data_IF_833354936730
#
_entry.id   IF_833354936730
#
_cell.length_a   1.000
_cell.length_b   1.000
_cell.length_c   1.000
_cell.angle_alpha   90.00
_cell.angle_beta   90.00
_cell.angle_gamma   90.00
#
_symmetry.space_group_name_H-M   'P 1'
#
loop_
_entity.id
_entity.type
_entity.pdbx_description
1 polymer ?
#
# COMPACT_ATOMS: atom_id res chain seq x y z
N UNK A 1 -46.52 -56.73 28.37
CA UNK A 1 -47.57 -55.35 27.70
C UNK A 1 -46.17 -54.46 28.20
N UNK A 2 -45.49 -54.52 27.59
CA UNK A 2 -44.23 -53.27 27.87
C UNK A 2 -43.91 -52.61 26.42
N UNK A 3 -43.97 -51.45 26.05
CA UNK A 3 -43.94 -50.56 24.75
C UNK A 3 -42.47 -49.97 25.13
N UNK A 4 -41.72 -50.04 24.39
CA UNK A 4 -40.74 -49.25 24.27
C UNK A 4 -40.40 -48.48 22.77
N UNK A 5 -40.54 -46.85 23.21
CA UNK A 5 -40.38 -46.43 22.38
C UNK A 5 -38.79 -46.12 21.96
N UNK A 6 -37.61 -46.12 21.06
CA UNK A 6 -36.32 -45.44 20.57
C UNK A 6 -36.71 -44.37 19.69
N UNK A 7 -36.56 -43.21 19.82
CA UNK A 7 -37.12 -42.04 19.01
C UNK A 7 -35.47 -41.72 19.00
N UNK A 8 -35.37 -41.99 17.00
CA UNK A 8 -33.82 -41.70 16.74
C UNK A 8 -33.73 -40.70 15.44
N UNK A 9 -33.18 -39.73 16.73
CA UNK A 9 -32.67 -38.11 16.04
C UNK A 9 -31.85 -37.94 15.19
N UNK A 10 -32.02 -38.33 13.89
CA UNK A 10 -31.33 -37.88 13.05
C UNK A 10 -30.73 -36.64 13.31
N UNK A 11 -29.05 -36.19 13.67
CA UNK A 11 -29.04 -34.77 13.57
C UNK A 11 -27.98 -34.81 12.46
N UNK A 12 -28.75 -34.05 11.70
CA UNK A 12 -28.07 -33.40 10.46
C UNK A 12 -26.81 -32.40 11.02
N UNK A 13 -25.56 -33.12 10.27
CA UNK A 13 -24.08 -32.39 10.45
C UNK A 13 -24.26 -31.15 9.22
N UNK A 14 -24.41 -30.55 9.35
CA UNK A 14 -24.14 -28.64 8.28
C UNK A 14 -22.87 -28.87 8.45
N UNK A 15 -21.67 -29.77 7.85
CA UNK A 15 -20.47 -28.72 7.35
C UNK A 15 -20.37 -27.41 6.82
N UNK A 16 -20.56 -26.54 8.04
CA UNK A 16 -20.13 -25.26 7.30
C UNK A 16 -18.51 -25.51 6.87
N UNK A 17 -18.63 -25.58 5.70
CA UNK A 17 -17.25 -25.28 4.70
C UNK A 17 -16.78 -23.84 5.24
N UNK A 18 -16.27 -23.45 6.04
CA UNK A 18 -16.25 -22.01 6.05
C UNK A 18 -14.23 -22.10 4.93
N UNK A 19 -15.09 -20.89 4.40
CA UNK A 19 -13.61 -20.48 3.16
C UNK A 19 -12.77 -20.85 4.44
N UNK A 20 -11.62 -21.31 4.11
CA UNK A 20 -10.07 -20.61 4.61
C UNK A 20 -9.89 -20.11 3.74
N UNK A 21 -10.80 -18.48 4.09
CA UNK A 21 -9.74 -17.25 3.94
C UNK A 21 -8.47 -17.70 4.44
N UNK A 22 -7.17 -17.46 3.28
CA UNK A 22 -5.90 -17.69 3.93
C UNK A 22 -5.57 -16.37 4.52
N UNK A 23 -5.82 -16.94 5.94
CA UNK A 23 -5.10 -15.81 6.82
C UNK A 23 -3.46 -15.41 7.14
N UNK A 24 -3.16 -15.37 6.11
CA UNK A 24 -2.06 -15.31 5.88
C UNK A 24 -2.04 -13.53 7.18
N UNK A 25 -1.49 -13.71 8.51
CA UNK A 25 -1.56 -12.73 8.87
C UNK A 25 -0.25 -11.53 8.52
N UNK A 26 -0.39 -10.51 7.70
CA UNK A 26 0.08 -9.46 7.02
C UNK A 26 0.66 -8.99 8.48
N UNK A 27 2.12 -8.43 8.52
CA UNK A 27 2.89 -7.94 9.71
C UNK A 27 2.39 -6.45 8.79
N UNK A 28 2.86 -6.31 7.73
CA UNK A 28 2.82 -4.65 7.07
C UNK A 28 1.76 -4.39 6.50
N UNK A 29 1.38 -2.67 6.40
CA UNK A 29 0.15 -2.35 6.28
C UNK A 29 0.46 -1.23 4.84
N UNK A 30 -0.65 -0.24 4.67
CA UNK A 30 0.01 0.68 4.01
C UNK A 30 -0.95 1.71 4.54
N UNK A 31 -0.40 2.75 3.52
CA UNK A 31 -1.26 4.51 3.55
C UNK A 31 -1.78 4.66 2.11
N UNK A 32 -2.97 4.88 2.16
CA UNK A 32 -3.92 5.67 0.87
C UNK A 32 -3.57 7.12 0.60
N UNK A 33 -3.38 6.92 -0.76
CA UNK A 33 -3.06 8.06 -1.87
C UNK A 33 -4.10 8.76 -2.81
N UNK A 34 -4.99 9.51 -2.38
CA UNK A 34 -6.04 9.86 -3.41
C UNK A 34 -5.80 11.04 -4.12
N UNK A 35 -5.54 11.10 -5.24
CA UNK A 35 -5.34 11.92 -6.35
C UNK A 35 -6.28 12.89 -6.84
N UNK A 36 -6.28 14.11 -6.38
CA UNK A 36 -7.45 15.02 -6.68
C UNK A 36 -6.72 16.36 -7.75
N UNK A 37 -7.50 16.78 -8.59
CA UNK A 37 -6.78 17.94 -9.28
C UNK A 37 -6.59 19.21 -8.61
N UNK A 38 -5.31 19.72 -8.73
CA UNK A 38 -4.46 20.98 -8.29
C UNK A 38 -5.81 22.16 -8.60
N UNK A 39 -5.98 23.05 -7.50
CA UNK A 39 -6.53 24.48 -7.72
C UNK A 39 -6.38 25.35 -8.90
N UNK A 40 -5.11 24.97 -9.09
CA UNK A 40 -4.15 26.14 -10.53
C UNK A 40 -4.62 25.21 -11.40
N UNK A 41 -5.46 24.71 -11.75
CA UNK A 41 -5.54 23.74 -13.13
C UNK A 41 -7.29 23.27 -13.21
N UNK A 42 -7.52 24.32 -14.72
CA UNK A 42 -8.46 24.07 -14.97
C UNK A 42 -9.04 22.89 -15.81
N UNK A 43 -8.20 21.57 -16.10
CA UNK A 43 -8.75 20.63 -16.62
C UNK A 43 -7.77 19.31 -15.97
N UNK A 44 -7.91 17.95 -16.11
CA UNK A 44 -7.48 17.32 -15.62
C UNK A 44 -5.70 16.95 -16.32
N UNK A 45 -4.92 16.99 -15.05
CA UNK A 45 -3.59 17.17 -14.99
C UNK A 45 -3.15 15.66 -15.34
N UNK A 46 -3.77 14.96 -14.84
CA UNK A 46 -3.22 13.03 -15.05
C UNK A 46 -3.81 12.54 -16.34
N UNK A 47 -4.41 13.18 -17.27
CA UNK A 47 -4.38 12.61 -18.34
C UNK A 47 -3.31 12.16 -19.45
N UNK A 48 -3.29 10.80 -19.75
CA UNK A 48 -2.01 10.02 -20.32
C UNK A 48 -1.05 9.64 -19.50
N UNK A 49 -1.29 9.36 -18.38
CA UNK A 49 -0.35 9.24 -16.75
C UNK A 49 -0.58 7.76 -17.44
N UNK A 50 1.11 6.77 -17.59
CA UNK A 50 1.23 5.78 -17.39
C UNK A 50 2.13 4.94 -16.60
N UNK A 51 2.94 5.94 -15.85
CA UNK A 51 3.79 5.94 -14.82
C UNK A 51 3.07 6.82 -13.62
N UNK A 52 2.95 6.34 -12.59
CA UNK A 52 3.19 7.17 -10.84
C UNK A 52 4.72 7.25 -9.97
N UNK A 53 5.39 8.24 -9.24
CA UNK A 53 6.28 7.59 -8.66
C UNK A 53 5.97 8.67 -7.42
N UNK A 54 5.80 7.80 -6.47
CA UNK A 54 6.20 8.58 -5.06
C UNK A 54 7.19 7.85 -3.78
N UNK A 55 7.45 8.96 -3.26
CA UNK A 55 8.34 8.74 -2.33
C UNK A 55 7.92 8.96 -0.97
N UNK A 56 8.25 8.84 0.50
CA UNK A 56 7.90 8.45 1.55
C UNK A 56 8.51 8.79 2.67
N UNK A 57 9.35 9.77 3.53
CA UNK A 57 10.47 9.93 4.36
C UNK A 57 10.02 8.69 5.36
N UNK A 58 10.58 7.69 5.86
CA UNK A 58 10.23 7.20 7.42
C UNK A 58 10.72 8.26 8.12
N UNK A 59 9.68 8.59 9.20
CA UNK A 59 9.93 9.30 10.59
C UNK A 59 10.53 8.52 11.91
N UNK A 60 11.06 8.86 12.75
CA UNK A 60 11.57 8.47 13.55
C UNK A 60 11.06 7.34 13.82
N UNK A 61 10.41 6.89 14.55
CA UNK A 61 9.96 5.67 14.84
C UNK A 61 10.28 4.14 13.86
N UNK A 62 9.71 4.83 12.46
CA UNK A 62 10.27 3.83 11.44
C UNK A 62 11.61 3.27 11.37
N UNK A 63 12.52 4.69 11.68
CA UNK A 63 13.89 4.80 11.23
C UNK A 63 14.63 4.27 12.30
N UNK A 64 14.38 4.18 13.97
CA UNK A 64 14.58 3.40 14.92
C UNK A 64 14.01 2.17 14.75
N UNK A 65 12.82 1.47 13.76
CA UNK A 65 12.72 -0.07 13.53
C UNK A 65 13.82 -0.42 12.87
N UNK A 66 14.40 -0.14 11.67
CA UNK A 66 14.91 -0.50 10.95
C UNK A 66 16.62 -0.01 11.09
N UNK A 67 16.73 0.45 12.25
CA UNK A 67 18.39 0.47 13.22
C UNK A 67 18.13 -0.86 13.99
N UNK A 68 17.54 -1.10 14.78
CA UNK A 68 17.21 -2.32 15.71
C UNK A 68 17.11 -3.40 14.74
N UNK A 69 16.30 -3.63 13.65
CA UNK A 69 16.20 -4.83 13.04
C UNK A 69 16.60 -4.71 11.82
N UNK A 70 17.92 -4.77 11.65
CA UNK A 70 18.62 -4.60 9.92
C UNK A 70 18.05 -5.62 8.81
N UNK A 71 17.24 -7.09 9.81
CA UNK A 71 16.88 -8.21 9.03
C UNK A 71 15.70 -8.09 8.17
N UNK A 72 14.65 -7.04 8.36
CA UNK A 72 13.81 -6.49 8.03
C UNK A 72 13.65 -5.38 7.32
N UNK A 73 15.43 -5.06 6.64
CA UNK A 73 15.25 -4.12 5.82
C UNK A 73 14.76 -4.85 4.74
N UNK A 74 14.63 -4.29 3.01
CA UNK A 74 14.32 -4.71 1.89
C UNK A 74 16.02 -5.42 1.09
N UNK A 75 16.92 -5.03 1.88
CA UNK A 75 18.18 -5.95 1.16
C UNK A 75 18.45 -6.34 2.58
N UNK A 76 17.25 -6.79 3.44
CA UNK A 76 17.99 -7.53 4.72
C UNK A 76 17.76 -9.06 4.59
N UNK A 77 18.00 -9.68 5.66
CA UNK A 77 17.75 -11.53 5.91
C UNK A 77 16.38 -11.53 5.43
N UNK A 78 15.74 -11.07 6.33
CA UNK A 78 13.97 -11.02 6.07
C UNK A 78 13.11 -10.53 4.91
N UNK A 79 14.33 -9.28 4.34
CA UNK A 79 13.58 -8.40 3.32
C UNK A 79 12.65 -8.86 2.69
N UNK A 80 12.96 -10.11 2.06
CA UNK A 80 12.30 -10.70 0.94
C UNK A 80 11.37 -11.40 1.53
N UNK A 81 10.88 -11.63 2.40
CA UNK A 81 9.81 -11.94 2.82
C UNK A 81 8.60 -11.22 3.26
N UNK A 82 8.68 -9.52 3.21
CA UNK A 82 8.47 -8.34 3.33
C UNK A 82 8.00 -8.24 2.05
N UNK A 83 8.87 -7.83 1.31
CA UNK A 83 8.78 -7.26 -0.29
C UNK A 83 8.64 -8.10 -1.37
N UNK A 84 8.99 -9.70 -1.37
CA UNK A 84 8.91 -10.62 -2.28
C UNK A 84 7.49 -10.55 -2.50
N UNK A 85 7.39 -11.70 -3.84
CA UNK A 85 6.04 -11.67 -3.75
C UNK A 85 5.81 -13.36 -3.38
N UNK A 86 4.07 -13.13 -3.50
CA UNK A 86 3.47 -13.94 -2.65
C UNK A 86 3.80 -15.90 -3.05
N UNK A 87 4.06 -16.12 -4.45
CA UNK A 87 4.44 -17.28 -4.21
C UNK A 87 5.69 -17.77 -4.36
N UNK A 88 6.66 -16.82 -3.62
CA UNK A 88 8.14 -17.40 -3.41
C UNK A 88 7.79 -17.25 -1.65
N UNK A 89 6.83 -16.87 -1.16
CA UNK A 89 6.57 -16.94 0.47
C UNK A 89 6.84 -15.44 0.74
N UNK A 90 6.93 -14.91 0.01
CA UNK A 90 7.00 -13.30 0.58
C UNK A 90 5.15 -12.71 0.85
N UNK A 91 4.94 -11.45 1.46
CA UNK A 91 3.63 -10.98 1.62
C UNK A 91 3.21 -10.46 0.27
N UNK A 92 3.28 -10.67 -0.45
CA UNK A 92 2.80 -10.07 -1.76
C UNK A 92 2.12 -8.42 -2.16
N UNK A 93 2.91 -8.42 -1.72
CA UNK A 93 2.93 -6.35 -1.50
C UNK A 93 3.07 -5.95 -3.59
N UNK A 94 3.89 -6.47 -3.96
CA UNK A 94 3.97 -6.37 -5.35
C UNK A 94 2.71 -6.52 -6.23
N UNK A 95 1.78 -7.20 -5.56
CA UNK A 95 0.20 -7.48 -6.14
C UNK A 95 -1.02 -6.67 -5.39
N UNK A 96 -0.69 -7.12 -4.01
CA UNK A 96 -1.54 -6.38 -3.28
C UNK A 96 -1.46 -4.55 -3.29
N UNK A 97 -0.76 -3.82 -3.22
CA UNK A 97 -0.64 -2.29 -3.42
C UNK A 97 -1.82 -2.02 -4.97
N UNK A 98 -1.64 -2.66 -5.72
CA UNK A 98 -2.90 -2.55 -6.93
C UNK A 98 -4.13 -3.72 -7.26
N UNK A 99 -4.14 -4.36 -5.96
CA UNK A 99 -5.37 -5.31 -5.66
C UNK A 99 -6.85 -4.90 -5.32
N UNK A 100 -7.80 -4.69 -6.20
CA UNK A 100 -9.02 -4.18 -5.80
C UNK A 100 -9.68 -3.99 -4.17
N UNK A 101 -8.91 -3.69 -3.21
CA UNK A 101 -8.86 -3.51 -2.20
C UNK A 101 -10.00 -1.81 -1.51
N UNK A 102 -9.70 -0.85 -2.28
CA UNK A 102 -10.51 0.06 -2.36
C UNK A 102 -11.95 0.43 -3.69
N UNK A 103 -12.85 0.43 -3.70
CA UNK A 103 -13.93 0.48 -4.26
C UNK A 103 -13.27 1.83 -5.15
N UNK A 104 -12.92 2.68 -5.27
CA UNK A 104 -11.90 3.83 -5.69
C UNK A 104 -10.29 4.07 -6.47
N UNK A 105 -10.13 2.24 -5.93
CA UNK A 105 -8.49 2.54 -6.41
C UNK A 105 -8.54 2.36 -7.84
N UNK A 106 -7.23 2.80 -8.04
CA UNK A 106 -6.48 2.93 -9.64
C UNK A 106 -6.03 1.47 -9.93
N UNK A 107 -6.30 1.13 -11.19
CA UNK A 107 -5.96 0.17 -11.75
C UNK A 107 -4.65 0.41 -11.96
N UNK A 108 -3.45 -0.67 -11.45
CA UNK A 108 -2.23 -0.29 -11.74
C UNK A 108 -1.62 -1.82 -11.61
N UNK A 109 -0.24 -1.95 -11.82
CA UNK A 109 0.97 -2.91 -11.42
C UNK A 109 1.86 -1.88 -10.90
N UNK A 110 2.61 -2.57 -9.92
CA UNK A 110 3.96 -2.01 -9.34
C UNK A 110 5.09 -2.47 -10.36
N UNK A 111 5.63 -1.10 -10.83
CA UNK A 111 6.96 -1.20 -11.36
C UNK A 111 8.11 -1.88 -10.63
N UNK A 112 8.13 -0.84 -8.98
CA UNK A 112 9.31 -1.40 -8.52
C UNK A 112 8.97 -0.09 -7.11
N UNK A 113 9.68 -1.54 -5.67
CA UNK A 113 9.54 -0.62 -4.72
C UNK A 113 10.99 -0.73 -4.27
N UNK A 114 11.50 0.52 -3.61
CA UNK A 114 12.41 0.53 -3.40
C UNK A 114 13.03 1.17 -2.00
N UNK A 115 13.38 0.70 -0.73
CA UNK A 115 14.07 0.95 0.41
C UNK A 115 15.60 2.13 -0.04
N UNK A 116 15.49 3.13 0.61
CA UNK A 116 16.74 3.66 1.00
C UNK A 116 16.88 4.07 2.36
N UNK A 117 17.69 3.64 3.25
CA UNK A 117 18.06 4.51 4.24
C UNK A 117 19.54 4.16 4.52
N UNK A 118 20.31 4.45 3.40
CA UNK A 118 21.68 4.69 4.12
C UNK A 118 22.41 6.64 3.32
N UNK A 119 21.64 6.36 2.97
CA UNK A 119 21.90 7.92 2.05
C UNK A 119 20.80 9.32 1.91
N UNK A 120 21.07 9.99 3.41
CA UNK A 120 20.48 11.02 3.33
C UNK A 120 18.98 10.38 4.49
N UNK A 121 18.03 10.88 3.94
CA UNK A 121 16.63 11.12 4.90
C UNK A 121 16.05 9.63 4.55
N UNK A 122 16.17 8.41 5.39
CA UNK A 122 15.83 6.86 5.07
C UNK A 122 14.28 7.43 4.91
N UNK A 123 13.90 6.60 3.00
CA UNK A 123 13.12 7.12 2.82
C UNK A 123 12.41 5.54 1.81
N UNK A 124 11.07 5.17 1.43
CA UNK A 124 11.02 4.21 0.45
C UNK A 124 10.21 4.60 -0.63
N UNK A 125 10.30 4.35 -1.88
CA UNK A 125 9.85 4.65 -3.07
C UNK A 125 8.60 3.40 -3.82
N UNK A 126 7.92 3.62 -4.27
CA UNK A 126 7.11 3.16 -5.15
C UNK A 126 6.58 3.41 -6.52
N UNK A 127 7.19 2.79 -7.44
CA UNK A 127 6.81 3.24 -9.00
C UNK A 127 5.53 2.40 -9.39
N UNK A 128 4.68 2.78 -9.67
CA UNK A 128 3.38 2.47 -10.28
C UNK A 128 3.59 2.20 -11.55
N UNK A 129 2.86 1.61 -12.32
CA UNK A 129 2.58 1.60 -13.69
C UNK A 129 1.19 1.83 -13.80
N UNK A 130 0.48 2.32 -14.60
CA UNK A 130 -1.32 2.34 -14.51
C UNK A 130 -1.49 1.56 -15.50
N UNK A 131 -2.85 0.73 -15.26
CA UNK A 131 -2.95 0.06 -16.39
C UNK A 131 -4.12 0.69 -17.07
N UNK A 132 -5.00 1.89 -16.42
CA UNK A 132 -5.76 2.80 -16.84
C UNK A 132 -5.64 4.12 -16.33
N UNK A 133 -5.66 5.07 -17.65
CA UNK A 133 -5.39 6.29 -17.72
C UNK A 133 -5.85 7.36 -16.60
N UNK A 134 -6.90 6.90 -15.75
CA UNK A 134 -7.32 7.59 -15.24
C UNK A 134 -7.29 8.09 -13.81
N UNK A 135 -6.92 8.86 -13.37
CA UNK A 135 -5.98 9.38 -11.78
C UNK A 135 -6.62 10.01 -10.66
N UNK A 136 -7.69 10.74 -11.78
CA UNK A 136 -8.45 12.10 -11.22
C UNK A 136 -9.76 11.45 -10.06
N UNK A 137 -9.55 11.62 -8.59
CA UNK A 137 -10.41 11.04 -7.84
C UNK A 137 -10.51 9.41 -7.18
N UNK A 138 -9.16 9.24 -7.95
CA UNK A 138 -8.49 7.72 -7.73
C UNK A 138 -7.53 7.59 -6.50
N UNK A 139 -7.36 6.52 -5.73
CA UNK A 139 -6.76 6.07 -4.90
C UNK A 139 -5.35 5.22 -5.48
N UNK A 140 -4.28 5.14 -4.82
CA UNK A 140 -3.61 4.24 -5.20
C UNK A 140 -2.71 3.91 -3.40
N UNK A 141 -2.48 2.59 -3.43
CA UNK A 141 -1.84 2.09 -2.02
C UNK A 141 -0.49 2.17 -1.93
N UNK A 142 0.29 2.57 -1.34
CA UNK A 142 1.70 2.86 -0.61
C UNK A 142 1.99 2.00 -0.13
N UNK A 143 2.79 1.40 0.17
CA UNK A 143 3.61 0.28 0.78
C UNK A 143 4.95 -0.91 0.58
N UNK A 144 5.59 -1.81 0.99
CA UNK A 144 5.03 -2.63 2.62
C UNK A 144 5.64 -1.38 3.40
N UNK A 145 4.41 -1.36 4.56
CA UNK A 145 5.31 -0.29 5.94
C UNK A 145 4.74 -1.33 7.09
N UNK A 146 5.82 -0.87 8.12
CA UNK A 146 5.55 -1.65 8.96
C UNK A 146 4.65 -1.14 10.01
N UNK A 147 3.49 -1.56 10.18
CA UNK A 147 2.16 -1.56 11.46
C UNK A 147 3.03 -1.16 12.61
N UNK A 148 2.22 -0.75 13.65
CA UNK A 148 2.14 -0.49 15.09
C UNK A 148 2.71 -1.36 16.39
N UNK A 149 2.12 -2.51 15.40
CA UNK A 149 1.90 -4.32 15.97
C UNK A 149 3.78 -4.74 15.17
N UNK A 150 4.28 -4.75 14.41
CA UNK A 150 5.16 -4.82 13.36
C UNK A 150 6.56 -4.02 14.16
N UNK A 151 6.27 -2.29 14.20
CA UNK A 151 7.17 -1.95 14.76
C UNK A 151 7.14 -1.35 16.04
N UNK A 152 6.47 -2.27 16.71
CA UNK A 152 6.47 -1.84 18.28
C UNK A 152 6.20 -0.53 18.68
N UNK A 153 5.24 0.18 18.00
CA UNK A 153 5.55 1.42 18.41
C UNK A 153 3.97 2.14 18.12
N UNK A 154 3.65 2.68 18.45
CA UNK A 154 1.68 3.21 18.96
C UNK A 154 1.83 4.03 17.27
N UNK A 155 2.62 5.31 16.46
CA UNK A 155 2.33 5.49 15.98
C UNK A 155 3.63 5.56 14.52
N UNK A 156 3.78 4.38 14.26
CA UNK A 156 4.78 4.24 12.75
C UNK A 156 4.29 5.27 11.34
N UNK A 157 4.41 6.74 11.65
CA UNK A 157 4.30 7.30 10.63
C UNK A 157 5.51 7.70 9.16
N UNK A 158 4.68 7.96 7.94
CA UNK A 158 5.76 8.57 6.86
C UNK A 158 5.14 9.57 6.21
N UNK A 159 5.71 10.25 6.14
CA UNK A 159 5.64 11.48 5.22
C UNK A 159 6.03 12.09 3.53
N UNK A 160 5.23 12.33 2.84
CA UNK A 160 6.21 12.83 1.66
C UNK A 160 7.00 13.26 1.58
N UNK A 161 7.73 12.70 0.54
CA UNK A 161 9.13 13.27 1.05
C UNK A 161 9.50 14.78 -0.10
N UNK A 162 10.80 15.41 0.03
CA UNK A 162 10.87 16.38 -0.79
C UNK A 162 10.66 16.29 -2.40
N UNK A 163 10.88 14.72 -3.03
CA UNK A 163 11.02 14.60 -4.00
C UNK A 163 9.12 14.34 -4.37
N UNK A 164 8.53 15.46 -4.50
CA UNK A 164 7.05 15.22 -4.87
C UNK A 164 6.72 14.20 -5.66
N UNK A 165 5.46 13.89 -5.89
CA UNK A 165 4.25 12.78 -5.87
C UNK A 165 4.40 13.45 -7.76
N UNK A 166 4.97 12.42 -8.39
CA UNK A 166 4.82 13.46 -9.79
C UNK A 166 4.41 11.96 -11.19
N UNK A 167 3.94 12.51 -12.37
CA UNK A 167 3.13 11.28 -13.44
C UNK A 167 4.04 11.38 -14.44
N UNK A 168 3.93 10.46 -15.30
CA UNK A 168 4.77 10.49 -16.19
C UNK A 168 3.88 9.42 -17.64
N UNK A 169 4.19 10.12 -18.93
CA UNK A 169 3.33 9.55 -20.06
C UNK A 169 4.20 8.63 -20.50
N UNK A 170 3.66 7.68 -21.54
CA UNK A 170 4.33 6.11 -22.12
C UNK A 170 5.71 6.71 -22.65
N UNK A 171 6.55 8.17 -23.36
CA UNK A 171 7.64 8.08 -23.61
C UNK A 171 8.73 8.35 -22.62
N UNK A 172 8.05 8.60 -21.44
CA UNK A 172 8.93 9.20 -20.28
C UNK A 172 8.78 10.67 -19.74
N UNK A 173 8.17 11.15 -20.37
CA UNK A 173 7.97 12.68 -20.05
C UNK A 173 7.36 12.89 -18.53
N UNK A 174 7.74 13.83 -18.22
CA UNK A 174 6.94 14.36 -16.43
C UNK A 174 5.47 14.96 -17.24
N UNK A 175 4.66 14.72 -16.79
CA UNK A 175 3.15 15.59 -17.20
C UNK A 175 2.76 16.30 -16.19
N UNK A 176 3.12 15.71 -15.08
CA UNK A 176 2.26 16.46 -13.58
C UNK A 176 3.40 16.04 -12.56
N UNK A 177 2.90 16.94 -11.75
CA UNK A 177 3.77 17.24 -10.32
C UNK A 177 2.89 17.40 -9.26
N UNK A 178 2.75 16.83 -8.13
CA UNK A 178 1.93 17.31 -6.49
C UNK A 178 2.39 18.96 -6.50
N UNK A 179 1.15 19.64 -6.82
CA UNK A 179 1.19 20.96 -6.18
C UNK A 179 1.06 21.27 -4.49
N UNK A 180 0.00 20.37 -4.00
CA UNK A 180 -0.29 20.51 -2.39
C UNK A 180 -0.28 19.30 -2.30
N UNK A 181 -0.08 18.66 -0.60
CA UNK A 181 -0.38 17.64 -0.51
C UNK A 181 -1.12 17.87 1.45
N UNK A 182 -2.25 17.07 1.80
CA UNK A 182 -2.66 17.08 2.69
C UNK A 182 -3.50 15.87 3.11
N UNK A 183 -3.46 15.50 4.54
CA UNK A 183 -2.15 15.32 5.45
C UNK A 183 -1.09 15.64 4.71
N UNK A 184 0.30 16.37 5.06
CA UNK A 184 1.82 15.95 4.55
C UNK A 184 2.33 14.26 5.07
N UNK A 185 1.59 13.59 6.28
CA UNK A 185 2.14 12.49 6.78
C UNK A 185 0.79 11.99 7.20
N UNK A 186 1.21 10.50 7.31
CA UNK A 186 0.41 9.70 7.37
C UNK A 186 0.83 8.65 8.57
N UNK A 187 -0.37 7.52 8.95
CA UNK A 187 0.14 6.85 9.76
C UNK A 187 -0.14 5.26 9.31
N UNK A 188 0.69 4.35 9.28
CA UNK A 188 0.52 3.26 8.71
C UNK A 188 -0.71 2.45 9.29
N UNK A 189 -1.28 1.90 8.08
CA UNK A 189 -2.68 1.07 8.55
C UNK A 189 -3.57 1.12 9.34
N UNK A 190 -3.58 2.49 9.88
CA UNK A 190 -4.68 3.54 10.21
C UNK A 190 -5.54 3.76 9.07
N UNK A 191 -5.27 3.46 7.99
CA UNK A 191 -6.38 3.87 6.75
C UNK A 191 -6.49 5.54 6.22
N UNK A 192 -5.75 6.17 7.12
CA UNK A 192 -6.04 8.02 6.64
C UNK A 192 -5.46 7.96 5.27
N UNK A 193 -5.96 8.74 4.69
CA UNK A 193 -5.83 9.04 3.49
C UNK A 193 -4.77 10.83 3.32
N UNK A 194 -3.62 10.35 2.11
CA UNK A 194 -2.78 11.76 1.66
C UNK A 194 -3.54 11.87 0.47
N UNK A 195 -3.87 12.92 0.81
CA UNK A 195 -4.73 13.96 -0.25
C UNK A 195 -2.85 14.68 -1.09
N UNK A 196 -3.28 14.22 -2.87
CA UNK A 196 -2.15 14.62 -3.31
C UNK A 196 -3.09 15.18 -4.97
N UNK A 197 -2.77 16.88 -4.49
CA UNK A 197 -3.32 17.44 -5.60
C UNK A 197 -2.21 18.15 -6.15
N UNK A 198 -2.41 17.62 -7.50
CA UNK A 198 -1.29 18.18 -9.03
C UNK A 198 -2.05 18.95 -9.68
N UNK A 199 -0.71 19.38 -10.59
CA UNK A 199 -0.64 20.83 -11.43
C UNK A 199 0.10 20.00 -12.58
N UNK A 200 -0.42 20.57 -14.23
CA UNK A 200 0.43 20.50 -15.16
C UNK A 200 1.83 20.70 -15.08
N UNK A 201 2.43 20.15 -15.49
CA UNK A 201 4.00 20.28 -16.06
C UNK A 201 4.46 21.15 -17.58
#
# INVERSE_FOLDING_TARGET
MTALRLALSVVALSLFAGCAQDERIFTNGYVKLRFVRGESEADNPYVSTTRVTVSMDYQTCLQDYYDADPDQRQDGRDGELVFGPADLGGEGWQDRLCEDLESSQAACSINKITQELEMGIPHITVEYNLTAPELEGRILLFGPLPTSETADCPDPEVRVSSSLPSGYNGPGDQIWIAENISPPKAYTGQGGEVVIKSRKN
#
